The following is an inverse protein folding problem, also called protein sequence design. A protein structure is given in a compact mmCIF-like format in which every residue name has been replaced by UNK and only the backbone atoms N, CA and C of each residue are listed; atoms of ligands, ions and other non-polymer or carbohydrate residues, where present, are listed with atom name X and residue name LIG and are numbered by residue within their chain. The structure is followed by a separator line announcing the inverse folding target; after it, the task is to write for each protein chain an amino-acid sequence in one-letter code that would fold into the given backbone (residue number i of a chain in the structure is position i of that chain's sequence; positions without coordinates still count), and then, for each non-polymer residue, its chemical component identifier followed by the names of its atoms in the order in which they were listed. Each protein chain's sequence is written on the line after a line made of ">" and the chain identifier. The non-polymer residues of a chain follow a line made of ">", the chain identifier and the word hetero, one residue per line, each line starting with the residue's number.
data_IF_405386122878
#
_entry.id   IF_405386122878
#
_cell.length_a   1.000
_cell.length_b   1.000
_cell.length_c   1.000
_cell.angle_alpha   90.00
_cell.angle_beta   90.00
_cell.angle_gamma   90.00
#
_symmetry.space_group_name_H-M   'P 1'
#
loop_
_entity.id
_entity.type
_entity.pdbx_description
1 polymer ?
#
# COMPACT_ATOMS: atom_id res chain seq x y z
N UNK A 1 -37.04 -16.13 -26.34
CA UNK A 1 -36.17 -16.71 -25.25
C UNK A 1 -35.02 -17.24 -25.26
N UNK A 2 -33.87 -17.03 -25.44
CA UNK A 2 -32.85 -17.41 -25.26
C UNK A 2 -32.05 -17.40 -23.92
N UNK A 3 -31.79 -18.43 -23.60
CA UNK A 3 -31.01 -19.46 -22.26
C UNK A 3 -29.64 -19.45 -21.94
N UNK A 4 -29.55 -18.34 -20.82
CA UNK A 4 -28.02 -18.31 -20.44
C UNK A 4 -27.54 -19.52 -20.25
N UNK A 5 -26.24 -20.11 -20.67
CA UNK A 5 -25.55 -21.58 -19.79
C UNK A 5 -24.69 -20.80 -18.62
N UNK A 6 -25.50 -21.40 -17.33
CA UNK A 6 -24.96 -21.15 -16.00
C UNK A 6 -23.28 -21.11 -15.97
N UNK A 7 -22.72 -20.74 -15.77
CA UNK A 7 -21.26 -20.66 -15.67
C UNK A 7 -21.12 -21.08 -14.23
N UNK A 8 -20.79 -22.74 -13.91
CA UNK A 8 -20.49 -23.06 -12.57
C UNK A 8 -19.29 -22.74 -12.44
N UNK A 9 -18.53 -21.37 -11.75
CA UNK A 9 -17.24 -21.00 -11.04
C UNK A 9 -17.32 -22.34 -10.34
N UNK A 10 -16.29 -23.37 -10.44
CA UNK A 10 -15.82 -24.82 -9.89
C UNK A 10 -14.88 -23.81 -8.90
N UNK A 11 -15.42 -24.30 -7.07
CA UNK A 11 -15.28 -23.82 -6.14
C UNK A 11 -13.68 -24.88 -5.23
N UNK A 12 -13.12 -25.36 -6.29
CA UNK A 12 -12.12 -26.98 -6.18
C UNK A 12 -10.68 -26.00 -5.63
N UNK A 13 -10.30 -24.87 -5.82
CA UNK A 13 -8.70 -24.12 -5.31
C UNK A 13 -8.58 -24.07 -4.03
N UNK A 14 -9.09 -23.20 -3.08
CA UNK A 14 -9.08 -22.86 -1.62
C UNK A 14 -9.44 -23.89 -0.44
N UNK A 15 -8.35 -25.08 -0.60
CA UNK A 15 -8.48 -25.57 0.52
C UNK A 15 -7.29 -26.70 0.97
N UNK A 16 -6.68 -25.77 0.89
CA UNK A 16 -4.78 -26.63 1.92
C UNK A 16 -4.82 -26.47 3.07
N UNK A 17 -4.87 -26.87 4.27
CA UNK A 17 -4.54 -26.89 5.12
C UNK A 17 -3.38 -26.01 5.64
N UNK A 18 -3.11 -24.44 5.26
CA UNK A 18 -2.00 -23.68 5.80
C UNK A 18 -2.49 -23.22 7.44
N UNK A 19 -3.64 -23.76 8.14
CA UNK A 19 -3.97 -23.42 9.00
C UNK A 19 -2.72 -23.90 10.14
N UNK A 20 -1.62 -24.34 10.31
CA UNK A 20 -1.16 -25.25 11.08
C UNK A 20 0.30 -24.96 10.70
N UNK A 21 0.53 -24.05 9.86
CA UNK A 21 2.05 -23.74 9.47
C UNK A 21 2.57 -22.71 9.79
N UNK A 22 1.64 -21.14 9.51
CA UNK A 22 1.28 -19.65 9.35
C UNK A 22 0.64 -19.57 10.67
N UNK A 23 0.78 -19.89 11.94
CA UNK A 23 0.00 -19.97 13.16
C UNK A 23 0.18 -18.59 13.71
N UNK A 24 -0.64 -17.39 13.05
CA UNK A 24 -0.30 -15.69 13.55
C UNK A 24 -1.48 -15.76 14.73
N UNK A 25 -0.73 -15.86 15.94
CA UNK A 25 -1.78 -15.23 17.18
C UNK A 25 -2.13 -13.70 16.95
N UNK A 26 -3.88 -13.74 16.63
CA UNK A 26 -4.28 -12.56 16.68
C UNK A 26 -5.35 -11.87 17.95
N UNK A 27 -3.97 -12.06 19.22
CA UNK A 27 -4.55 -11.76 19.65
C UNK A 27 -3.36 -11.05 20.69
N UNK A 28 -2.16 -10.21 20.08
CA UNK A 28 -0.74 -9.20 20.50
C UNK A 28 0.17 -9.40 19.73
N UNK A 29 -0.91 -8.48 19.01
CA UNK A 29 0.16 -7.79 17.70
C UNK A 29 -0.63 -6.26 18.01
N UNK A 30 0.68 -5.73 18.67
CA UNK A 30 0.81 -4.13 18.65
C UNK A 30 1.25 -3.77 17.84
N UNK A 31 0.21 -3.40 16.88
CA UNK A 31 0.60 -2.80 15.58
C UNK A 31 1.76 -1.47 15.48
N UNK A 32 2.72 -1.48 16.02
CA UNK A 32 3.54 -0.19 15.98
C UNK A 32 3.94 -1.10 15.42
N UNK A 33 4.57 -0.85 13.70
CA UNK A 33 5.48 -0.65 13.10
C UNK A 33 5.32 1.17 12.30
N UNK A 34 6.54 1.61 12.95
CA UNK A 34 7.11 2.57 12.76
C UNK A 34 8.27 2.59 11.18
N UNK A 35 7.62 3.50 10.13
CA UNK A 35 8.27 2.88 9.32
C UNK A 35 9.40 3.82 9.34
N UNK A 36 11.03 3.41 9.83
CA UNK A 36 11.90 3.93 9.61
C UNK A 36 12.72 3.84 8.08
N UNK A 37 12.38 4.48 7.01
CA UNK A 37 12.65 4.65 5.69
C UNK A 37 13.71 5.34 5.50
N UNK A 38 15.04 4.80 5.51
CA UNK A 38 15.92 4.85 5.17
C UNK A 38 16.86 4.18 4.13
N UNK A 39 16.79 3.87 2.78
CA UNK A 39 17.16 3.38 1.76
C UNK A 39 17.42 4.05 0.62
N UNK A 40 18.87 4.78 0.23
CA UNK A 40 18.64 5.45 -1.16
C UNK A 40 18.19 4.80 -2.79
N UNK A 41 17.14 5.66 -3.18
CA UNK A 41 16.86 4.60 -4.81
C UNK A 41 17.92 5.45 -5.49
N UNK A 42 18.68 4.34 -6.43
CA UNK A 42 19.53 5.52 -7.11
C UNK A 42 18.24 4.98 -8.88
N UNK A 43 17.79 6.49 -9.15
CA UNK A 43 17.06 6.25 -10.39
C UNK A 43 18.67 6.67 -11.20
N UNK A 44 18.53 5.55 -12.36
CA UNK A 44 18.73 5.91 -13.68
C UNK A 44 17.56 6.17 -14.63
N UNK A 45 17.61 7.59 -14.89
CA UNK A 45 16.35 8.06 -15.41
C UNK A 45 17.34 8.21 -17.09
N UNK A 46 16.13 7.12 -17.99
CA UNK A 46 16.76 7.26 -19.28
C UNK A 46 16.21 8.82 -19.95
N UNK A 47 17.32 9.14 -20.96
CA UNK A 47 17.33 10.65 -21.71
C UNK A 47 16.02 10.81 -22.50
N UNK A 48 14.91 11.60 -21.72
CA UNK A 48 13.50 12.25 -22.72
C UNK A 48 14.69 13.72 -23.03
N UNK A 49 15.32 14.07 -24.33
CA UNK A 49 15.53 15.51 -24.98
C UNK A 49 14.23 16.28 -24.79
N UNK A 50 14.23 17.05 -23.50
CA UNK A 50 13.06 18.18 -23.68
C UNK A 50 14.16 19.45 -24.12
N UNK A 51 13.60 19.43 -25.43
CA UNK A 51 14.45 21.34 -25.56
C UNK A 51 13.35 21.89 -25.80
N UNK A 52 13.02 23.03 -24.53
CA UNK A 52 12.56 23.88 -24.06
C UNK A 52 12.74 24.76 -22.95
N UNK A 53 12.90 25.88 -23.07
CA UNK A 53 13.50 26.73 -21.78
C UNK A 53 13.37 26.14 -20.78
N UNK A 54 13.57 26.12 -19.30
CA UNK A 54 13.15 25.77 -18.45
C UNK A 54 12.22 27.07 -17.70
N UNK A 55 10.98 26.16 -17.26
CA UNK A 55 10.29 26.85 -16.64
C UNK A 55 10.71 27.54 -15.64
N UNK A 56 10.31 28.44 -14.82
CA UNK A 56 10.84 29.18 -13.93
C UNK A 56 10.63 28.43 -12.54
N UNK A 57 11.59 28.24 -11.97
CA UNK A 57 11.39 27.35 -11.12
C UNK A 57 10.55 27.58 -10.22
N UNK A 58 9.58 26.60 -9.06
CA UNK A 58 9.26 27.39 -8.42
C UNK A 58 9.67 27.75 -6.95
N UNK A 59 10.29 28.78 -6.69
CA UNK A 59 10.85 29.31 -5.62
C UNK A 59 9.83 28.71 -4.72
N UNK A 60 10.58 27.28 -3.89
CA UNK A 60 10.14 27.11 -2.08
C UNK A 60 11.26 28.78 -1.61
N UNK A 61 9.86 28.98 -0.42
CA UNK A 61 9.93 30.42 0.27
C UNK A 61 11.93 30.36 0.77
N UNK A 62 12.42 31.13 0.03
CA UNK A 62 13.88 31.79 0.29
C UNK A 62 13.85 31.30 1.83
N UNK A 63 13.14 31.76 2.75
CA UNK A 63 13.48 31.50 3.99
C UNK A 63 13.01 30.19 4.40
N UNK A 64 12.63 29.06 4.22
CA UNK A 64 12.87 27.50 4.10
C UNK A 64 13.74 27.05 3.71
N UNK A 65 14.16 27.16 2.33
CA UNK A 65 15.75 27.20 1.68
C UNK A 65 16.47 27.42 2.24
N UNK A 66 16.48 28.63 2.94
CA UNK A 66 17.89 28.95 3.69
C UNK A 66 17.52 28.09 5.66
N UNK A 67 16.65 27.67 6.09
CA UNK A 67 16.43 26.87 7.37
C UNK A 67 16.97 25.58 6.99
N UNK A 68 16.43 24.98 5.91
CA UNK A 68 17.19 23.36 5.61
C UNK A 68 18.36 23.41 4.66
N UNK A 69 19.32 24.76 4.90
CA UNK A 69 21.05 24.65 4.18
C UNK A 69 21.00 25.51 3.08
N UNK A 70 19.82 25.96 2.62
CA UNK A 70 19.88 26.05 1.16
C UNK A 70 20.11 24.85 0.12
N UNK A 71 19.75 25.36 -1.28
CA UNK A 71 19.85 24.53 -2.14
C UNK A 71 20.19 23.20 -2.72
N UNK A 72 21.82 24.06 -2.31
CA UNK A 72 22.87 22.97 -2.50
C UNK A 72 22.60 21.85 -1.27
N UNK A 73 22.29 21.85 0.02
CA UNK A 73 22.09 20.71 1.05
C UNK A 73 21.20 20.15 0.71
N UNK A 74 20.51 20.57 -0.02
CA UNK A 74 18.99 19.64 -0.38
C UNK A 74 19.65 18.47 -1.22
N UNK A 75 20.30 19.44 -2.30
CA UNK A 75 20.80 18.56 -3.55
C UNK A 75 21.74 17.12 -2.95
N UNK A 76 22.49 17.75 -2.15
CA UNK A 76 23.64 16.74 -1.94
C UNK A 76 23.10 15.57 -0.82
N UNK A 77 21.80 16.19 -0.08
CA UNK A 77 20.97 14.97 0.98
C UNK A 77 21.15 15.30 2.19
N UNK A 78 21.96 16.30 2.64
CA UNK A 78 22.57 16.87 4.09
C UNK A 78 21.87 17.86 4.27
N UNK A 79 20.51 17.42 4.52
CA UNK A 79 19.40 18.47 5.83
C UNK A 79 19.80 18.24 7.35
N UNK A 80 19.37 19.27 7.85
CA UNK A 80 19.88 19.01 9.43
C UNK A 80 18.58 18.65 10.16
N UNK A 81 18.88 17.18 10.78
CA UNK A 81 17.23 16.27 11.51
C UNK A 81 16.77 17.26 12.33
N UNK A 82 17.30 18.02 13.06
CA UNK A 82 16.87 19.00 13.78
C UNK A 82 15.64 20.12 13.61
N UNK A 83 15.81 20.35 11.96
CA UNK A 83 15.23 21.34 11.22
C UNK A 83 13.96 20.60 11.07
N UNK A 84 13.88 19.28 10.53
CA UNK A 84 12.91 18.43 10.20
C UNK A 84 12.16 18.07 11.52
N UNK A 85 12.77 17.79 12.57
CA UNK A 85 12.00 17.11 13.82
C UNK A 85 11.32 18.41 14.31
N UNK A 86 11.94 19.51 14.21
CA UNK A 86 11.20 20.62 14.53
C UNK A 86 9.78 21.25 13.30
N UNK A 87 9.87 20.58 12.65
CA UNK A 87 9.00 21.13 11.65
C UNK A 87 7.55 19.67 11.69
N UNK A 88 8.27 19.08 12.11
CA UNK A 88 6.97 17.60 12.48
C UNK A 88 6.55 18.33 13.67
N UNK A 89 6.94 18.68 14.52
CA UNK A 89 6.65 19.28 15.59
C UNK A 89 5.72 20.52 15.88
N UNK A 90 5.97 21.68 15.08
CA UNK A 90 5.74 22.84 15.18
C UNK A 90 5.38 23.48 13.61
N UNK A 91 5.94 22.74 12.96
CA UNK A 91 5.67 23.21 10.79
C UNK A 91 4.27 22.93 10.73
N UNK A 92 3.18 22.59 11.78
CA UNK A 92 1.66 22.37 11.20
C UNK A 92 1.03 23.25 11.84
N UNK A 93 0.48 24.74 11.35
CA UNK A 93 -0.54 25.30 12.23
C UNK A 93 -1.73 24.49 12.72
N UNK A 94 -2.07 24.85 13.49
CA UNK A 94 -3.41 24.44 13.80
C UNK A 94 -5.28 24.42 12.52
N UNK A 95 -5.29 23.42 12.39
CA UNK A 95 -6.04 23.58 11.19
C UNK A 95 -7.15 24.40 11.53
N UNK A 96 -7.64 25.46 10.62
CA UNK A 96 -8.39 26.18 10.86
C UNK A 96 -9.25 26.13 10.22
N UNK A 97 -10.61 25.85 10.69
CA UNK A 97 -12.24 25.95 10.29
C UNK A 97 -12.35 27.54 9.71
N UNK A 98 -12.39 27.30 7.99
CA UNK A 98 -13.24 27.84 7.46
C UNK A 98 -14.22 27.55 6.69
N UNK A 99 -15.29 28.30 6.94
CA UNK A 99 -16.53 28.54 5.99
C UNK A 99 -16.27 28.09 4.54
N UNK A 100 -16.88 27.39 4.64
CA UNK A 100 -16.89 27.29 2.54
C UNK A 100 -17.07 28.36 1.42
N UNK A 101 -16.55 29.12 1.18
CA UNK A 101 -16.53 30.35 0.46
C UNK A 101 -17.80 30.06 -0.33
N UNK A 102 -18.60 31.59 -0.57
CA UNK A 102 -20.00 30.97 -0.74
C UNK A 102 -20.16 31.22 -2.59
N UNK A 103 -18.74 31.00 -3.42
CA UNK A 103 -18.46 30.23 -4.48
C UNK A 103 -18.68 29.05 -4.79
N UNK A 104 -18.31 28.50 -3.97
CA UNK A 104 -18.21 26.82 -3.36
C UNK A 104 -19.71 26.02 -3.64
N UNK A 105 -20.36 27.03 -3.32
CA UNK A 105 -22.05 26.85 -2.89
C UNK A 105 -22.59 27.09 -4.50
N UNK A 106 -21.89 27.86 -5.52
CA UNK A 106 -22.54 27.86 -6.72
C UNK A 106 -22.21 26.48 -7.89
N UNK A 107 -22.47 26.61 -8.67
CA UNK A 107 -23.03 26.12 -9.82
C UNK A 107 -21.30 25.63 -10.62
N UNK A 108 -20.53 24.79 -10.60
CA UNK A 108 -19.37 24.83 -11.58
C UNK A 108 -19.52 25.70 -13.00
N UNK A 109 -18.66 26.74 -13.20
CA UNK A 109 -18.51 27.88 -14.19
C UNK A 109 -16.93 27.41 -15.06
N UNK A 110 -17.27 26.90 -15.96
CA UNK A 110 -16.19 26.82 -16.70
C UNK A 110 -15.27 28.31 -16.83
N UNK A 111 -14.44 28.36 -16.40
CA UNK A 111 -12.85 29.46 -16.64
C UNK A 111 -12.42 29.76 -18.03
N UNK A 112 -12.71 30.90 -18.33
CA UNK A 112 -12.37 31.20 -19.97
C UNK A 112 -10.59 30.98 -19.41
N UNK A 113 -10.02 30.62 -20.15
CA UNK A 113 -8.43 29.97 -20.18
C UNK A 113 -7.90 31.39 -20.47
N UNK A 114 -8.18 32.23 -20.94
CA UNK A 114 -7.39 33.87 -20.44
C UNK A 114 -7.85 34.27 -19.31
N UNK A 115 -8.52 33.79 -18.50
CA UNK A 115 -8.66 34.71 -17.19
C UNK A 115 -7.22 33.89 -16.39
N UNK A 116 -7.37 32.28 -16.72
CA UNK A 116 -6.53 31.48 -16.06
C UNK A 116 -5.53 31.66 -16.12
N UNK A 117 -4.63 32.16 -17.42
CA UNK A 117 -3.14 32.54 -17.55
C UNK A 117 -3.03 33.98 -16.87
N UNK A 118 -3.87 34.91 -17.36
CA UNK A 118 -3.93 36.33 -15.95
C UNK A 118 -3.74 36.01 -14.46
N UNK A 119 -4.24 35.33 -14.24
CA UNK A 119 -4.72 34.86 -12.60
C UNK A 119 -2.78 34.01 -11.99
N UNK A 120 -2.49 32.94 -13.19
CA UNK A 120 -1.71 32.36 -13.01
C UNK A 120 -0.63 32.31 -14.14
N UNK A 121 0.19 33.17 -13.83
CA UNK A 121 1.15 33.44 -15.38
C UNK A 121 2.40 32.44 -14.62
N UNK A 122 2.05 31.47 -16.23
CA UNK A 122 3.30 30.41 -16.04
C UNK A 122 2.66 29.05 -15.69
N UNK A 123 1.44 29.24 -16.11
CA UNK A 123 0.77 27.69 -16.09
C UNK A 123 0.76 26.96 -17.51
N UNK A 124 1.33 25.99 -17.32
CA UNK A 124 1.58 25.22 -18.96
C UNK A 124 -0.24 25.90 -19.32
N UNK A 125 0.06 26.20 -20.78
CA UNK A 125 -0.92 26.53 -22.31
C UNK A 125 -1.01 25.03 -23.16
N UNK A 126 -0.13 23.70 -23.11
CA UNK A 126 -0.36 23.19 -23.52
C UNK A 126 -1.97 22.13 -23.53
N UNK A 127 -1.73 20.69 -23.93
CA UNK A 127 -2.70 19.79 -24.25
C UNK A 127 -2.52 19.39 -22.58
N UNK A 128 -3.55 19.25 -21.76
CA UNK A 128 -3.69 18.54 -20.52
C UNK A 128 -5.15 17.67 -20.61
N UNK A 129 -4.58 16.55 -19.26
CA UNK A 129 -5.55 15.93 -19.26
C UNK A 129 -5.30 14.48 -19.68
N UNK A 130 -6.11 13.07 -19.37
CA UNK A 130 -5.83 11.75 -19.26
C UNK A 130 -5.41 11.74 -21.10
N UNK A 131 -4.63 10.95 -21.28
CA UNK A 131 -4.33 10.38 -22.68
C UNK A 131 -5.20 9.27 -23.08
N UNK A 132 -5.85 9.19 -24.52
CA UNK A 132 -6.62 8.46 -25.02
C UNK A 132 -6.90 7.06 -25.04
N UNK A 133 -5.30 6.23 -24.37
CA UNK A 133 -5.41 5.18 -23.84
C UNK A 133 -5.85 5.18 -22.43
N UNK A 134 -5.27 6.08 -21.22
CA UNK A 134 -5.53 6.26 -20.13
C UNK A 134 -7.42 6.51 -20.15
N UNK A 135 -7.73 7.56 -21.23
CA UNK A 135 -9.03 6.86 -21.36
C UNK A 135 -10.05 5.44 -21.41
N UNK A 136 -9.90 5.10 -22.67
CA UNK A 136 -9.92 4.00 -22.69
C UNK A 136 -9.63 2.89 -21.26
N UNK A 137 -8.81 2.97 -20.80
CA UNK A 137 -8.57 1.90 -19.51
C UNK A 137 -9.33 2.40 -18.39
N UNK A 138 -9.66 3.52 -18.11
CA UNK A 138 -10.54 4.28 -17.52
C UNK A 138 -11.82 3.77 -17.77
N UNK A 139 -12.51 3.20 -18.93
CA UNK A 139 -13.82 2.51 -18.49
C UNK A 139 -14.32 1.56 -17.79
N UNK A 140 -13.13 0.89 -17.11
CA UNK A 140 -13.48 0.65 -15.76
C UNK A 140 -12.28 0.91 -14.81
N UNK A 141 -12.80 0.55 -13.65
CA UNK A 141 -11.89 0.49 -12.28
C UNK A 141 -10.94 0.20 -11.87
N UNK A 142 -11.27 -1.10 -12.67
CA UNK A 142 -9.95 -2.21 -12.56
C UNK A 142 -8.73 -2.03 -14.21
N UNK A 143 -9.67 -1.33 -14.96
CA UNK A 143 -8.59 -0.91 -16.06
C UNK A 143 -7.73 0.39 -15.54
N UNK A 144 -8.36 1.32 -15.28
CA UNK A 144 -7.89 2.27 -15.01
C UNK A 144 -6.57 2.02 -13.87
N UNK A 145 -7.21 1.12 -12.45
CA UNK A 145 -5.62 0.60 -11.88
C UNK A 145 -4.63 -0.27 -12.44
N UNK A 146 -5.19 -1.16 -13.22
CA UNK A 146 -3.99 -1.84 -14.24
C UNK A 146 -3.29 -1.28 -15.01
N UNK A 147 -4.09 0.03 -15.45
CA UNK A 147 -2.97 1.02 -16.69
C UNK A 147 -1.55 1.38 -15.75
N UNK A 148 -2.03 1.78 -14.36
CA UNK A 148 -0.27 2.14 -13.77
C UNK A 148 0.18 1.01 -13.31
N UNK A 149 -0.97 -0.29 -12.59
CA UNK A 149 0.60 -1.27 -11.90
C UNK A 149 0.19 -2.48 -13.12
N UNK A 150 0.87 -2.32 -13.88
CA UNK A 150 0.55 -3.27 -15.10
C UNK A 150 0.65 -4.72 -14.70
N UNK A 151 0.36 -5.91 -15.17
CA UNK A 151 0.87 -7.32 -14.96
C UNK A 151 2.02 -7.84 -14.68
N UNK A 152 2.70 -7.10 -15.73
CA UNK A 152 4.37 -7.47 -15.63
C UNK A 152 4.56 -7.16 -14.03
N UNK A 153 4.34 -5.68 -13.76
CA UNK A 153 4.94 -5.80 -12.20
C UNK A 153 4.53 -6.57 -11.40
N UNK A 154 3.38 -7.49 -11.17
CA UNK A 154 2.49 -7.88 -10.36
C UNK A 154 3.57 -9.48 -10.50
N UNK A 155 3.52 -9.64 -11.42
CA UNK A 155 4.56 -10.88 -11.45
C UNK A 155 6.15 -10.68 -10.98
N UNK A 156 6.84 -9.53 -11.45
CA UNK A 156 8.20 -9.09 -11.02
C UNK A 156 8.15 -9.13 -9.09
N UNK A 157 7.22 -8.54 -8.67
CA UNK A 157 6.78 -8.32 -6.94
C UNK A 157 6.79 -9.93 -6.33
N UNK A 158 6.18 -10.84 -7.23
CA UNK A 158 5.90 -12.07 -7.08
C UNK A 158 7.08 -13.00 -6.85
N UNK A 159 7.72 -12.80 -8.42
CA UNK A 159 9.23 -12.92 -8.25
C UNK A 159 10.22 -12.94 -6.86
N UNK A 160 10.31 -11.24 -6.21
CA UNK A 160 10.67 -10.84 -5.88
C UNK A 160 10.47 -11.57 -4.51
N UNK A 161 9.29 -11.07 -4.00
CA UNK A 161 8.90 -11.53 -2.63
C UNK A 161 9.13 -13.23 -2.47
N UNK A 162 9.12 -13.87 -3.77
CA UNK A 162 9.31 -15.55 -3.36
C UNK A 162 10.49 -15.94 -2.93
N UNK A 163 11.27 -15.12 -3.73
CA UNK A 163 13.22 -15.09 -3.73
C UNK A 163 13.68 -14.64 -2.01
N UNK A 164 12.90 -13.47 -1.48
CA UNK A 164 13.08 -12.93 -0.25
C UNK A 164 12.85 -13.73 0.62
N UNK A 165 11.62 -14.42 0.69
CA UNK A 165 10.95 -15.72 1.47
C UNK A 165 12.16 -16.73 1.79
N UNK A 166 12.67 -17.71 0.73
CA UNK A 166 13.64 -18.08 0.55
C UNK A 166 15.23 -17.97 1.25
N UNK A 167 15.53 -16.68 1.06
CA UNK A 167 16.85 -15.79 1.66
C UNK A 167 16.26 -15.82 3.14
N UNK A 168 15.45 -15.54 3.62
CA UNK A 168 14.79 -15.18 4.98
C UNK A 168 14.16 -16.54 5.58
N UNK A 169 14.30 -17.95 4.96
CA UNK A 169 13.64 -19.29 5.58
C UNK A 169 14.52 -19.15 6.83
N UNK A 170 15.56 -19.53 7.11
CA UNK A 170 16.46 -19.70 8.47
C UNK A 170 15.65 -18.76 9.47
N UNK A 171 16.43 -17.71 9.23
CA UNK A 171 15.09 -16.62 10.09
C UNK A 171 13.91 -16.42 10.51
N UNK A 172 12.78 -16.72 9.63
CA UNK A 172 11.30 -17.24 9.86
C UNK A 172 11.36 -18.43 10.35
N UNK A 173 12.24 -19.72 10.48
CA UNK A 173 11.87 -20.78 11.31
C UNK A 173 12.18 -20.90 12.57
N UNK A 174 13.31 -19.68 12.59
CA UNK A 174 13.90 -19.66 13.90
C UNK A 174 12.76 -18.97 15.04
N UNK A 175 12.32 -17.54 14.07
CA UNK A 175 11.58 -16.51 14.87
C UNK A 175 10.07 -17.31 15.17
N UNK A 176 9.94 -18.10 14.01
CA UNK A 176 8.62 -18.86 14.54
C UNK A 176 8.87 -19.64 15.52
N UNK A 177 10.00 -20.85 15.91
CA UNK A 177 10.27 -21.65 16.98
C UNK A 177 10.56 -20.71 18.35
N UNK A 178 10.99 -19.40 18.70
CA UNK A 178 10.85 -18.40 19.60
C UNK A 178 9.43 -18.16 19.89
N UNK A 179 8.94 -18.04 19.12
CA UNK A 179 7.37 -17.57 19.28
C UNK A 179 6.78 -19.05 20.08
N UNK A 180 6.68 -20.16 19.59
CA UNK A 180 6.69 -21.22 20.32
C UNK A 180 6.96 -21.79 21.45
N UNK A 181 8.27 -21.50 21.95
CA UNK A 181 8.70 -21.55 22.94
C UNK A 181 8.13 -20.83 24.11
N UNK A 182 7.98 -19.82 23.72
CA UNK A 182 7.28 -18.66 24.62
C UNK A 182 5.42 -18.95 24.95
N UNK A 183 5.06 -19.63 23.97
CA UNK A 183 3.98 -19.95 24.08
C UNK A 183 3.62 -21.45 25.02
N UNK A 184 4.94 -22.20 24.62
CA UNK A 184 4.96 -23.78 25.93
C UNK A 184 4.31 -23.32 27.44
N UNK A 185 5.21 -22.36 28.02
CA UNK A 185 4.43 -22.12 29.27
C UNK A 185 3.22 -21.35 29.53
N UNK A 186 2.40 -21.15 28.83
CA UNK A 186 1.06 -20.43 28.74
C UNK A 186 0.31 -21.04 28.32
N UNK A 187 0.16 -22.57 27.51
CA UNK A 187 -0.40 -23.64 26.70
C UNK A 187 -0.37 -24.82 27.58
N UNK A 188 -0.87 -25.24 28.71
CA UNK A 188 -0.80 -26.66 28.92
C UNK A 188 -0.74 -27.88 28.15
N UNK A 189 0.13 -28.28 28.22
CA UNK A 189 -0.14 -29.62 26.83
C UNK A 189 0.40 -29.40 25.17
N UNK A 190 0.62 -28.22 25.06
CA UNK A 190 1.50 -28.00 24.07
C UNK A 190 2.60 -27.90 23.88
N UNK A 191 3.07 -28.92 22.72
CA UNK A 191 4.10 -29.16 21.87
C UNK A 191 4.96 -28.26 21.34
N UNK A 192 5.92 -27.49 21.21
CA UNK A 192 6.81 -27.10 20.45
C UNK A 192 7.59 -28.02 19.33
N UNK A 193 7.51 -27.28 18.17
CA UNK A 193 8.20 -28.22 16.85
C UNK A 193 9.92 -28.16 17.01
N UNK A 194 10.54 -29.05 16.41
CA UNK A 194 12.30 -28.51 16.05
C UNK A 194 11.97 -27.22 15.05
N UNK A 195 13.59 -26.62 14.72
CA UNK A 195 13.51 -25.21 13.92
C UNK A 195 13.11 -26.24 12.23
N UNK A 196 14.02 -27.68 12.80
CA UNK A 196 14.12 -28.07 11.30
C UNK A 196 12.35 -28.38 10.61
N UNK A 197 11.72 -28.86 11.80
CA UNK A 197 10.44 -29.22 10.99
C UNK A 197 9.37 -28.09 10.87
N UNK A 198 9.87 -26.79 11.19
CA UNK A 198 9.29 -25.88 11.47
C UNK A 198 9.50 -25.35 9.59
N UNK A 199 10.98 -25.05 9.22
CA UNK A 199 11.86 -25.03 8.03
C UNK A 199 11.15 -25.88 7.04
N UNK A 200 10.94 -27.19 7.59
CA UNK A 200 10.59 -27.73 6.26
C UNK A 200 9.00 -27.81 6.10
N UNK A 201 8.27 -27.72 7.18
CA UNK A 201 6.70 -27.00 6.79
C UNK A 201 6.54 -25.83 5.98
N UNK A 202 7.07 -24.70 6.74
CA UNK A 202 7.53 -23.49 5.70
C UNK A 202 8.19 -23.96 3.73
N UNK A 203 8.80 -24.27 3.79
CA UNK A 203 9.20 -25.24 2.33
C UNK A 203 7.96 -25.94 1.39
N UNK A 204 6.73 -25.95 2.13
CA UNK A 204 5.81 -26.42 1.53
C UNK A 204 4.86 -25.66 1.38
N UNK A 205 5.01 -24.22 1.70
CA UNK A 205 4.04 -23.52 1.30
C UNK A 205 4.49 -23.11 -0.10
N UNK A 206 3.02 -22.79 -0.71
CA UNK A 206 2.74 -22.54 -2.08
C UNK A 206 3.31 -20.98 -2.32
N UNK A 207 4.11 -21.09 -3.00
CA UNK A 207 4.69 -19.57 -3.78
C UNK A 207 3.67 -18.90 -4.13
N UNK A 208 4.34 -17.59 -3.67
CA UNK A 208 2.99 -16.31 -3.82
C UNK A 208 3.01 -15.99 -5.26
N UNK A 209 1.69 -15.74 -5.62
CA UNK A 209 1.46 -15.65 -6.82
C UNK A 209 0.78 -14.02 -7.18
N UNK A 210 1.11 -13.38 -8.44
CA UNK A 210 0.75 -12.15 -8.80
C UNK A 210 -0.88 -11.93 -8.50
N UNK A 211 -1.79 -13.45 -8.67
CA UNK A 211 -3.16 -13.16 -8.42
C UNK A 211 -3.91 -13.03 -7.16
N UNK A 212 -2.46 -13.53 -6.18
CA UNK A 212 -2.58 -12.96 -4.88
C UNK A 212 -2.22 -12.16 -4.25
N UNK A 213 -1.22 -11.68 -4.68
CA UNK A 213 -0.76 -9.84 -4.37
C UNK A 213 -1.97 -8.73 -5.04
N UNK A 214 -2.72 -9.43 -6.14
CA UNK A 214 -3.57 -8.35 -6.02
C UNK A 214 -4.98 -8.67 -5.27
N UNK A 215 -5.25 -10.08 -4.88
CA UNK A 215 -6.18 -10.01 -3.68
C UNK A 215 -5.85 -9.23 -2.70
N UNK A 216 -4.52 -9.31 -2.54
CA UNK A 216 -4.02 -8.64 -0.94
C UNK A 216 -4.07 -7.20 -0.91
N UNK A 217 -4.31 -6.96 -1.90
CA UNK A 217 -3.72 -4.96 -2.41
C UNK A 217 -5.60 -5.22 -2.21
N UNK A 218 -6.57 -5.80 -3.24
CA UNK A 218 -7.88 -5.26 -3.16
C UNK A 218 -8.21 -5.29 -1.58
N UNK A 219 -7.70 -6.02 -0.63
CA UNK A 219 -8.20 -5.96 0.45
C UNK A 219 -8.11 -5.22 1.18
N UNK A 220 -6.42 -4.82 1.22
CA UNK A 220 -6.10 -3.15 1.85
C UNK A 220 -6.98 -2.33 1.13
N UNK A 221 -7.24 -2.27 0.18
CA UNK A 221 -7.73 -1.25 -0.41
C UNK A 221 -9.23 -0.66 0.16
N UNK A 222 -10.22 -2.29 0.28
CA UNK A 222 -11.00 -2.33 0.64
C UNK A 222 -11.32 -1.81 2.29
N UNK A 223 -10.21 -2.13 3.15
CA UNK A 223 -9.69 -1.22 4.26
C UNK A 223 -9.39 -0.05 4.46
N UNK A 224 -9.37 0.65 3.06
CA UNK A 224 -8.63 2.13 3.05
C UNK A 224 -10.22 2.85 2.82
N UNK A 225 -11.06 2.05 2.06
CA UNK A 225 -12.41 2.90 1.60
C UNK A 225 -13.40 2.62 2.95
N UNK A 226 -13.39 1.76 3.52
CA UNK A 226 -14.39 1.44 4.60
C UNK A 226 -13.52 1.01 5.78
N UNK A 227 -12.77 2.26 6.26
CA UNK A 227 -12.00 2.07 7.55
C UNK A 227 -12.88 1.88 8.78
N UNK A 228 -12.50 0.84 9.19
CA UNK A 228 -12.71 0.07 10.47
C UNK A 228 -12.08 0.83 11.79
N UNK A 229 -12.67 1.23 12.44
CA UNK A 229 -11.36 1.53 13.91
C UNK A 229 -11.13 0.52 14.34
N UNK A 230 -11.10 -0.51 14.11
CA UNK A 230 -10.88 -1.78 14.87
C UNK A 230 -9.60 -2.53 14.24
N UNK A 231 -9.41 -3.64 14.79
CA UNK A 231 -8.10 -4.51 14.15
C UNK A 231 -8.13 -5.11 12.82
N UNK A 232 -7.13 -4.60 11.73
CA UNK A 232 -7.31 -5.59 10.64
C UNK A 232 -7.41 -7.26 10.65
N UNK A 233 -6.95 -7.95 11.72
CA UNK A 233 -7.66 -8.85 12.10
C UNK A 233 -9.08 -9.56 12.11
N UNK A 234 -9.96 -8.38 12.57
CA UNK A 234 -10.96 -8.72 12.87
C UNK A 234 -11.96 -8.83 11.54
N UNK A 235 -11.43 -8.42 10.87
CA UNK A 235 -12.20 -9.01 9.15
C UNK A 235 -12.11 -10.09 9.03
N UNK A 236 -11.24 -11.30 9.64
CA UNK A 236 -11.85 -12.51 9.22
C UNK A 236 -12.52 -13.07 10.48
N UNK A 237 -13.16 -12.32 11.35
CA UNK A 237 -13.86 -13.23 12.62
C UNK A 237 -14.98 -13.31 11.69
N UNK A 238 -16.03 -14.76 12.31
CA UNK A 238 -17.00 -15.08 11.53
C UNK A 238 -18.90 -14.76 12.89
N UNK A 239 -18.01 -14.21 14.16
CA UNK A 239 -18.70 -14.30 15.16
C UNK A 239 -19.16 -13.06 15.67
N UNK A 240 -20.56 -12.40 14.96
CA UNK A 240 -21.50 -11.84 15.47
C UNK A 240 -21.31 -10.30 16.73
N UNK A 241 -20.89 -9.24 16.17
CA UNK A 241 -20.61 -8.40 17.52
C UNK A 241 -21.27 -7.26 16.18
N UNK A 242 -22.30 -6.63 16.80
CA UNK A 242 -22.87 -5.25 15.95
C UNK A 242 -23.21 -5.16 14.32
N UNK A 243 -23.13 -4.17 13.67
CA UNK A 243 -23.18 -3.97 12.35
C UNK A 243 -22.68 -4.06 10.93
N UNK A 244 -21.79 -4.54 11.68
CA UNK A 244 -20.33 -4.53 10.07
C UNK A 244 -20.61 -6.16 9.32
N UNK A 245 -20.76 -6.31 7.93
CA UNK A 245 -21.07 -7.90 7.63
C UNK A 245 -19.78 -8.42 8.29
N UNK A 246 -19.82 -9.25 8.25
CA UNK A 246 -18.67 -10.03 8.99
C UNK A 246 -18.05 -11.12 8.11
N UNK A 247 -16.45 -11.57 7.76
CA UNK A 247 -15.96 -12.83 7.43
C UNK A 247 -16.13 -12.74 5.95
N UNK A 248 -16.07 -11.25 5.32
CA UNK A 248 -15.96 -11.24 4.04
C UNK A 248 -14.38 -11.69 3.13
N UNK A 249 -13.10 -10.72 4.04
CA UNK A 249 -12.01 -11.29 4.02
C UNK A 249 -11.64 -12.31 3.92
N UNK A 250 -11.99 -13.42 4.78
CA UNK A 250 -11.99 -15.02 4.26
C UNK A 250 -12.43 -16.04 3.23
N UNK A 251 -13.34 -15.10 2.42
CA UNK A 251 -13.93 -15.48 1.13
C UNK A 251 -13.28 -15.43 0.08
N UNK A 252 -11.97 -14.79 0.32
CA UNK A 252 -11.20 -14.14 -0.91
C UNK A 252 -9.52 -14.57 -0.59
N UNK A 253 -9.14 -14.40 0.64
CA UNK A 253 -7.91 -14.84 1.15
C UNK A 253 -8.02 -15.47 2.97
N UNK A 254 -7.45 -16.60 2.96
CA UNK A 254 -7.08 -16.88 4.38
C UNK A 254 -6.19 -15.45 5.11
N UNK A 255 -6.81 -15.47 6.30
CA UNK A 255 -6.10 -14.86 7.45
C UNK A 255 -4.60 -14.95 7.43
N UNK A 256 -4.28 -16.15 7.33
CA UNK A 256 -2.90 -16.80 7.22
C UNK A 256 -2.02 -16.47 6.33
N UNK A 257 -2.59 -16.53 5.14
CA UNK A 257 -1.80 -16.36 3.57
C UNK A 257 -1.73 -14.72 3.95
N UNK A 258 -2.90 -13.95 4.49
CA UNK A 258 -2.30 -12.61 4.13
C UNK A 258 -1.30 -12.20 5.05
N UNK A 259 -1.27 -13.42 6.61
CA UNK A 259 -0.23 -12.75 7.15
C UNK A 259 1.22 -13.39 6.84
N UNK A 260 1.31 -14.08 5.94
CA UNK A 260 2.19 -14.79 5.29
C UNK A 260 3.13 -13.97 4.19
N UNK A 261 2.13 -13.31 3.02
CA UNK A 261 2.31 -12.68 2.41
C UNK A 261 2.91 -10.87 2.73
#
# INVERSE_FOLDING_TARGET
>A
MLREPSARVSKSYFRAPLRGIIDSDGENDDGNYTWDDESPVEDEDPDLDEEGPPPPEPLFDGALLTAVGGVGSIASGVIDAKVLKAMSTDGRSAPVTHEPYDYLQQPYVTRDDGDRQREYPGLYSGAYGPTSRALNAATTASGAFFYFVQPRLWEDIAEASNHYFQEKLDERAQGQYEKQVAREPKRPGYKKKTVEVIRNELQTLPDITARELCVFVGLLIARAIAPNKEKLGNHWKTTDEGGIPRGCFGKFMTRDRFMHL
#
